data_IF_726101380080
#
_entry.id   IF_726101380080
#
_cell.length_a   1.000
_cell.length_b   1.000
_cell.length_c   1.000
_cell.angle_alpha   90.00
_cell.angle_beta   90.00
_cell.angle_gamma   90.00
#
_symmetry.space_group_name_H-M   'P 1'
#
loop_
_entity.id
_entity.type
_entity.pdbx_description
1 polymer ?
#
# COMPACT_ATOMS: atom_id res chain seq x y z
N UNK A 1 -19.84 17.32 2.03
CA UNK A 1 -18.97 16.36 1.23
C UNK A 1 -19.34 15.55 -0.26
N UNK A 2 -18.53 15.29 -0.72
CA UNK A 2 -19.40 14.97 -2.42
C UNK A 2 -18.62 12.96 -2.34
N UNK A 3 -18.31 12.54 -1.16
CA UNK A 3 -18.34 11.22 -0.86
C UNK A 3 -19.53 10.42 -1.23
N UNK A 4 -19.13 9.35 -2.23
CA UNK A 4 -20.09 8.31 -2.74
C UNK A 4 -19.73 7.22 -2.19
N UNK A 5 -21.40 6.41 -1.24
CA UNK A 5 -21.50 5.23 -0.33
C UNK A 5 -20.54 5.30 0.74
N UNK A 6 -20.19 4.51 1.32
CA UNK A 6 -19.62 3.78 2.48
C UNK A 6 -18.12 3.02 2.20
N UNK A 7 -17.42 4.30 3.08
CA UNK A 7 -15.92 3.44 3.13
C UNK A 7 -15.19 3.09 4.37
N UNK A 8 -14.16 2.14 4.77
CA UNK A 8 -13.53 2.34 5.68
C UNK A 8 -12.04 1.84 5.70
N UNK A 9 -11.47 2.69 6.28
CA UNK A 9 -9.80 2.52 6.43
C UNK A 9 -9.41 2.56 7.47
N UNK A 10 -8.08 2.45 7.28
CA UNK A 10 -6.89 2.60 8.67
C UNK A 10 -6.24 4.11 7.88
N UNK A 11 -6.14 5.17 8.80
CA UNK A 11 -5.19 5.74 9.01
C UNK A 11 -4.29 6.32 10.37
N UNK A 12 -2.80 5.78 10.19
CA UNK A 12 -2.22 6.03 11.33
C UNK A 12 -2.38 5.33 12.38
N UNK A 13 -3.30 3.74 12.02
CA UNK A 13 -3.69 3.07 12.79
C UNK A 13 -5.10 2.73 13.60
N UNK A 14 -5.50 4.22 13.26
CA UNK A 14 -6.84 4.40 13.19
C UNK A 14 -8.20 4.08 12.65
N UNK A 15 -9.00 3.36 13.18
CA UNK A 15 -9.95 2.68 11.95
C UNK A 15 -10.85 4.27 11.92
N UNK A 16 -11.22 4.06 10.34
CA UNK A 16 -12.30 5.41 9.89
C UNK A 16 -12.88 4.69 9.16
N UNK A 17 -14.39 5.33 9.28
CA UNK A 17 -15.63 5.30 8.40
C UNK A 17 -15.63 6.94 7.78
N UNK A 18 -15.47 7.05 6.53
CA UNK A 18 -15.83 7.74 5.27
C UNK A 18 -17.40 7.24 4.32
N UNK A 19 -18.38 8.35 4.79
CA UNK A 19 -19.77 8.00 4.16
C UNK A 19 -20.52 9.46 3.58
N UNK A 20 -20.76 9.84 2.90
CA UNK A 20 -22.08 10.56 2.56
C UNK A 20 -22.52 11.32 3.86
N UNK A 21 -23.12 10.76 5.12
CA UNK A 21 -22.82 11.57 6.24
C UNK A 21 -21.91 12.05 6.90
N UNK A 22 -20.23 12.15 6.46
CA UNK A 22 -19.33 12.50 7.07
C UNK A 22 -17.78 11.50 7.33
N UNK A 23 -17.30 11.91 8.15
CA UNK A 23 -16.02 11.13 8.39
C UNK A 23 -16.32 11.21 9.86
N UNK A 24 -15.91 9.16 10.62
CA UNK A 24 -16.33 8.94 11.37
C UNK A 24 -14.67 8.55 11.85
N UNK A 25 -14.34 8.83 13.47
CA UNK A 25 -13.08 8.18 13.84
C UNK A 25 -13.37 7.31 14.90
N UNK A 26 -13.46 6.00 14.15
CA UNK A 26 -13.67 4.70 15.43
C UNK A 26 -12.81 4.08 16.18
N UNK A 27 -11.48 4.57 15.93
CA UNK A 27 -10.83 3.84 16.99
C UNK A 27 -9.65 4.88 17.23
N UNK A 28 -8.77 5.01 18.33
CA UNK A 28 -7.69 6.03 18.53
C UNK A 28 -6.56 6.31 17.71
N UNK A 29 -5.54 6.33 17.07
CA UNK A 29 -4.71 6.23 16.06
C UNK A 29 -3.91 5.44 16.98
N UNK A 30 -2.62 4.55 16.55
CA UNK A 30 -1.90 3.85 17.01
C UNK A 30 -0.50 4.28 16.89
N UNK A 31 -0.45 5.65 16.40
CA UNK A 31 0.92 6.30 15.80
C UNK A 31 0.59 8.10 16.40
N UNK A 32 1.67 8.22 17.58
CA UNK A 32 1.40 9.49 17.16
C UNK A 32 2.22 10.46 16.94
N UNK A 33 3.26 10.12 16.22
CA UNK A 33 4.56 10.61 14.97
C UNK A 33 4.68 9.55 14.00
N UNK A 34 4.49 10.29 12.72
CA UNK A 34 5.41 10.21 11.85
C UNK A 34 5.42 11.20 10.75
N UNK A 35 6.95 10.85 10.27
CA UNK A 35 7.43 11.96 9.52
C UNK A 35 7.09 12.03 8.00
N UNK A 36 5.96 11.17 7.41
CA UNK A 36 5.47 11.15 6.33
C UNK A 36 4.27 11.88 6.74
N UNK A 37 3.56 11.41 7.24
CA UNK A 37 2.41 12.34 7.87
C UNK A 37 2.66 14.01 8.18
N UNK A 38 3.52 14.09 8.78
CA UNK A 38 3.89 15.57 9.04
C UNK A 38 4.16 16.25 7.67
N UNK A 39 5.27 15.43 7.08
CA UNK A 39 5.69 15.94 5.79
C UNK A 39 4.06 15.98 4.27
N UNK A 40 3.21 15.23 4.77
CA UNK A 40 1.67 15.75 3.62
C UNK A 40 0.85 16.41 4.43
N UNK A 41 0.95 16.59 5.66
CA UNK A 41 -0.43 16.89 5.90
C UNK A 41 -0.24 18.46 7.40
N UNK A 42 1.05 18.29 7.69
CA UNK A 42 1.57 19.49 8.60
C UNK A 42 1.43 19.13 10.38
N UNK A 43 1.70 17.79 10.20
CA UNK A 43 0.58 17.70 11.67
C UNK A 43 1.69 16.61 12.62
N UNK A 44 2.84 17.75 13.47
CA UNK A 44 3.79 17.40 14.45
C UNK A 44 3.17 16.20 15.93
N UNK A 45 1.93 16.56 15.81
CA UNK A 45 1.24 15.38 16.52
C UNK A 45 -0.30 14.59 15.93
N UNK A 46 -0.47 13.09 15.92
CA UNK A 46 -1.57 13.10 15.60
C UNK A 46 -2.17 12.36 17.11
N UNK A 47 -3.81 12.49 16.78
CA UNK A 47 -5.33 12.32 17.44
C UNK A 47 -5.89 12.23 16.26
N UNK A 48 -7.00 11.76 17.19
CA UNK A 48 -8.13 11.61 16.32
C UNK A 48 -8.96 13.02 15.17
N UNK A 49 -8.73 14.09 15.65
CA UNK A 49 -8.76 15.38 14.95
C UNK A 49 -7.73 15.41 13.71
N UNK A 50 -6.26 15.18 14.14
CA UNK A 50 -5.59 15.02 13.29
C UNK A 50 -5.94 13.75 12.18
N UNK A 51 -6.22 12.59 12.65
CA UNK A 51 -6.34 12.08 11.30
C UNK A 51 -7.81 11.98 11.13
N UNK A 52 -9.33 12.79 11.61
CA UNK A 52 -9.90 13.47 10.79
C UNK A 52 -9.55 14.36 10.32
N UNK A 53 -8.66 15.04 10.20
CA UNK A 53 -8.73 16.40 8.72
C UNK A 53 -7.29 15.98 8.07
N UNK A 54 -6.54 14.68 8.14
CA UNK A 54 -5.60 14.78 7.19
C UNK A 54 -6.85 13.78 6.14
N UNK A 55 -8.24 13.03 6.45
CA UNK A 55 -8.68 12.54 5.67
C UNK A 55 -9.48 13.46 4.99
N UNK A 56 -9.84 14.49 5.49
CA UNK A 56 -10.88 15.87 5.04
C UNK A 56 -10.27 16.33 3.55
N UNK A 57 -8.64 16.64 4.26
CA UNK A 57 -7.64 17.25 3.19
C UNK A 57 -7.48 15.91 1.58
N UNK A 58 -7.70 14.92 2.21
CA UNK A 58 -7.56 13.83 0.68
C UNK A 58 -8.86 14.16 -0.05
N UNK A 59 -9.99 14.04 0.79
CA UNK A 59 -11.20 14.10 -0.02
C UNK A 59 -11.32 15.62 -0.51
N UNK A 60 -10.75 16.74 -0.17
CA UNK A 60 -10.94 17.95 -0.66
C UNK A 60 -9.88 17.85 -1.83
N UNK A 61 -8.47 17.71 -1.41
CA UNK A 61 -7.58 17.98 -2.38
C UNK A 61 -7.13 17.17 -3.33
N UNK A 62 -8.21 15.94 -3.00
CA UNK A 62 -7.96 14.46 -4.16
C UNK A 62 -8.78 13.55 -5.12
N UNK A 63 -10.20 14.11 -4.37
CA UNK A 63 -11.50 13.77 -4.21
C UNK A 63 -11.29 12.22 -3.61
N UNK A 64 -10.89 11.65 -3.19
CA UNK A 64 -10.65 10.43 -2.32
C UNK A 64 -12.12 9.93 -2.00
N UNK A 65 -12.75 9.00 -2.03
CA UNK A 65 -13.95 8.26 -2.31
C UNK A 65 -15.27 9.24 -2.82
N UNK A 66 -14.84 10.02 -4.03
CA UNK A 66 -15.58 10.35 -4.57
C UNK A 66 -15.87 10.06 -6.05
N UNK A 67 -16.84 10.86 -6.69
CA UNK A 67 -16.45 10.24 -7.98
C UNK A 67 -15.72 11.36 -9.15
N UNK A 68 -14.98 12.49 -8.16
CA UNK A 68 -14.44 13.52 -8.96
C UNK A 68 -13.06 13.09 -8.62
N UNK A 69 -13.06 11.85 -8.18
CA UNK A 69 -11.27 11.52 -7.91
C UNK A 69 -10.50 11.64 -8.46
N UNK A 70 -8.88 11.90 -7.89
CA UNK A 70 -7.98 12.36 -8.97
C UNK A 70 -6.93 11.45 -9.34
N UNK A 71 -6.60 11.09 -10.64
CA UNK A 71 -5.74 10.20 -10.84
C UNK A 71 -4.06 10.55 -11.33
N UNK A 72 -3.60 10.60 -10.07
CA UNK A 72 -2.31 11.46 -10.61
C UNK A 72 -1.13 10.67 -10.29
N UNK A 73 -0.40 11.08 -11.78
CA UNK A 73 0.66 9.25 -12.06
C UNK A 73 2.05 10.09 -11.10
N UNK A 74 1.98 11.66 -10.31
CA UNK A 74 3.43 11.99 -9.72
C UNK A 74 3.45 10.76 -8.77
N UNK A 75 4.87 11.24 -8.65
CA UNK A 75 5.97 10.37 -7.84
C UNK A 75 5.61 10.82 -5.97
N UNK A 76 4.73 10.10 -5.25
CA UNK A 76 4.60 11.24 -3.90
C UNK A 76 5.22 10.47 -2.58
N UNK A 77 5.23 9.73 -2.71
CA UNK A 77 6.57 9.45 -1.56
C UNK A 77 7.18 7.86 -2.07
N UNK A 78 8.68 8.59 -1.85
CA UNK A 78 9.86 7.62 -2.08
C UNK A 78 9.74 5.87 -1.53
N UNK A 79 10.04 5.10 -2.21
CA UNK A 79 9.90 3.68 -1.75
C UNK A 79 8.51 3.31 -1.65
N UNK A 80 7.44 3.90 -2.18
CA UNK A 80 5.70 3.29 -2.39
C UNK A 80 5.86 2.32 -3.34
N UNK A 81 5.33 1.20 -2.98
CA UNK A 81 4.37 -0.18 -3.92
C UNK A 81 3.95 0.33 -5.16
N UNK A 82 3.35 1.12 -5.65
CA UNK A 82 2.98 1.53 -6.48
C UNK A 82 3.91 1.94 -7.20
N UNK A 83 4.80 3.07 -6.87
CA UNK A 83 5.87 3.65 -7.38
C UNK A 83 6.71 2.68 -8.18
N UNK A 84 6.83 1.52 -6.89
CA UNK A 84 7.54 0.54 -7.61
C UNK A 84 7.37 -0.76 -8.64
N UNK A 85 5.89 -0.77 -8.22
CA UNK A 85 5.05 -1.66 -9.53
C UNK A 85 5.21 -1.04 -10.68
N UNK A 86 5.11 0.30 -11.04
CA UNK A 86 5.19 1.30 -11.86
C UNK A 86 6.56 0.68 -12.93
N UNK A 87 7.46 1.11 -11.87
CA UNK A 87 8.62 0.73 -12.71
C UNK A 87 8.93 -0.44 -13.38
N UNK A 88 8.23 -1.63 -12.45
CA UNK A 88 8.15 -3.20 -13.13
C UNK A 88 7.75 -3.08 -14.02
N UNK A 89 6.63 -2.55 -14.33
CA UNK A 89 5.42 -2.95 -15.54
C UNK A 89 6.44 -2.16 -16.38
N UNK A 90 6.36 -1.32 -16.40
CA UNK A 90 7.12 -0.08 -17.56
C UNK A 90 8.29 -0.96 -17.85
N UNK A 91 9.39 -1.01 -17.33
CA UNK A 91 10.24 -2.04 -17.65
C UNK A 91 10.03 -3.38 -18.31
N UNK A 92 9.08 -4.19 -18.45
CA UNK A 92 8.29 -5.35 -18.72
C UNK A 92 8.92 -6.77 -17.71
N UNK A 93 9.13 -6.38 -16.35
CA UNK A 93 9.65 -7.23 -15.18
C UNK A 93 8.58 -8.13 -14.86
N UNK A 94 7.63 -7.66 -14.86
CA UNK A 94 6.21 -8.25 -14.10
C UNK A 94 4.99 -7.51 -15.38
N UNK A 95 4.68 -8.39 -15.57
CA UNK A 95 3.42 -8.61 -16.79
C UNK A 95 2.32 -7.10 -16.53
N UNK A 96 1.27 -7.52 -14.97
CA UNK A 96 0.27 -6.95 -14.36
C UNK A 96 0.98 -6.90 -13.04
N UNK A 97 -0.09 -5.90 -12.20
CA UNK A 97 0.11 -5.45 -10.99
C UNK A 97 -1.40 -6.01 -10.69
N UNK A 98 -2.14 -6.14 -9.64
CA UNK A 98 -2.91 -6.58 -8.94
C UNK A 98 -2.95 -5.73 -7.40
N UNK A 99 -3.79 -4.43 -7.26
CA UNK A 99 -3.76 -3.24 -6.20
C UNK A 99 -5.52 -3.04 -5.99
N UNK A 100 -5.39 -1.97 -5.22
CA UNK A 100 -6.66 -1.42 -4.34
C UNK A 100 -6.99 -0.39 -4.49
N UNK A 101 -8.15 -0.29 -5.13
CA UNK A 101 -8.67 0.85 -5.21
C UNK A 101 -9.94 1.60 -4.87
N UNK A 102 -10.49 2.82 -4.08
CA UNK A 102 -11.56 3.08 -3.36
C UNK A 102 -12.38 3.32 -4.13
N UNK A 103 -13.64 3.21 -3.99
CA UNK A 103 -14.70 3.02 -5.63
C UNK A 103 -14.47 1.82 -6.28
N UNK A 104 -13.84 0.95 -6.23
CA UNK A 104 -13.71 -0.10 -7.14
C UNK A 104 -12.94 -1.49 -6.55
N UNK A 105 -12.70 -1.57 -5.46
CA UNK A 105 -12.01 -2.91 -4.92
C UNK A 105 -10.96 -3.38 -5.30
N UNK A 106 -10.69 -4.34 -5.67
CA UNK A 106 -9.49 -5.19 -6.38
C UNK A 106 -9.41 -4.58 -8.06
N UNK A 107 -8.46 -4.27 -8.57
CA UNK A 107 -8.21 -4.02 -9.78
C UNK A 107 -6.64 -4.88 -10.45
N UNK A 108 -6.63 -5.42 -11.22
CA UNK A 108 -6.03 -6.33 -12.14
C UNK A 108 -5.59 -5.39 -13.63
N UNK A 109 -4.27 -4.85 -13.55
CA UNK A 109 -3.85 -3.99 -14.51
C UNK A 109 -2.32 -4.03 -15.23
N UNK A 110 -2.00 -4.04 -16.48
CA UNK A 110 -0.62 -3.52 -16.68
C UNK A 110 -0.23 -2.29 -17.16
N UNK A 111 -1.41 -1.80 -17.31
CA UNK A 111 -0.84 0.16 -16.99
C UNK A 111 -0.33 0.40 -16.13
N UNK A 112 1.62 0.43 -15.79
CA UNK A 112 1.85 1.20 -14.57
C UNK A 112 1.63 2.98 -14.49
N UNK A 113 1.03 3.53 -15.65
CA UNK A 113 1.02 4.61 -14.69
C UNK A 113 -0.75 4.77 -14.08
N UNK A 114 -1.90 3.77 -14.49
CA UNK A 114 -2.89 3.46 -13.54
C UNK A 114 -2.16 2.96 -12.10
N UNK A 115 -1.42 1.96 -12.27
CA UNK A 115 -1.25 1.51 -10.76
C UNK A 115 -0.48 2.49 -9.94
N UNK A 116 0.28 3.46 -10.52
CA UNK A 116 0.46 5.01 -9.73
C UNK A 116 -0.42 5.48 -9.28
N UNK A 117 -1.58 5.87 -10.47
CA UNK A 117 -2.77 6.83 -10.16
C UNK A 117 -3.79 6.35 -9.23
N UNK A 118 -3.67 5.01 -8.98
CA UNK A 118 -4.83 4.40 -7.76
C UNK A 118 -3.76 4.41 -6.34
N UNK A 119 -2.78 4.54 -6.54
CA UNK A 119 -1.92 3.91 -5.13
C UNK A 119 -1.30 4.75 -4.59
N UNK A 120 -0.94 5.74 -5.32
CA UNK A 120 -0.24 7.04 -4.81
C UNK A 120 -0.45 7.91 -3.18
N UNK A 121 -1.75 7.68 -3.12
CA UNK A 121 -2.50 8.48 -2.06
C UNK A 121 -3.78 7.82 -1.03
N UNK A 122 -3.12 6.04 -1.40
CA UNK A 122 -4.14 5.28 -1.18
C UNK A 122 -3.46 4.70 0.34
N UNK A 123 -4.52 4.54 1.14
CA UNK A 123 -4.09 4.45 2.71
C UNK A 123 -4.96 2.41 2.80
N UNK A 124 -4.22 2.21 3.92
CA UNK A 124 -5.11 1.10 4.20
C UNK A 124 -6.56 0.66 3.69
N UNK A 125 -7.08 0.21 3.05
CA UNK A 125 -8.77 0.01 2.82
C UNK A 125 -9.22 -1.21 3.11
N UNK A 126 -10.36 -1.31 4.38
CA UNK A 126 -10.93 -2.50 4.81
C UNK A 126 -11.73 -2.70 3.96
N UNK A 127 -12.72 -1.45 3.47
CA UNK A 127 -14.02 -1.96 3.01
C UNK A 127 -14.14 -0.68 1.85
N UNK A 128 -15.13 -0.61 1.10
CA UNK A 128 -15.12 0.41 -0.13
C UNK A 128 -16.76 0.09 -0.05
N UNK A 129 -17.05 0.80 -0.87
CA UNK A 129 -18.27 0.70 -1.98
C UNK A 129 -18.51 1.57 -3.59
N UNK A 130 -18.67 0.93 -4.53
CA UNK A 130 -18.71 1.15 -5.47
C UNK A 130 -18.43 2.00 -6.22
N UNK A 131 -17.99 2.97 -6.85
CA UNK A 131 -17.87 4.25 -7.40
C UNK A 131 -18.35 4.74 -8.45
N UNK A 132 -18.78 4.49 -9.74
CA UNK A 132 -19.34 4.42 -11.31
C UNK A 132 -17.94 5.39 -11.90
N UNK A 133 -17.83 6.31 -11.69
CA UNK A 133 -16.93 7.32 -12.21
C UNK A 133 -15.60 6.86 -11.92
N UNK A 134 -15.01 6.07 -10.62
CA UNK A 134 -14.01 5.63 -10.45
C UNK A 134 -13.71 4.05 -11.38
N UNK A 135 -14.94 3.70 -10.81
CA UNK A 135 -14.87 2.46 -12.06
C UNK A 135 -14.53 2.59 -13.70
N UNK A 136 -15.75 3.61 -14.13
CA UNK A 136 -15.67 4.13 -15.80
C UNK A 136 -13.88 4.24 -16.06
N UNK A 137 -13.49 5.04 -14.92
CA UNK A 137 -12.10 5.26 -15.55
C UNK A 137 -10.39 4.18 -15.69
N UNK A 138 -10.87 3.28 -14.71
CA UNK A 138 -10.00 2.23 -14.77
C UNK A 138 -10.15 1.49 -15.32
N UNK A 139 -11.52 1.30 -16.08
CA UNK A 139 -11.86 0.24 -17.20
C UNK A 139 -11.14 1.03 -19.03
N UNK A 140 -11.36 2.79 -18.36
CA UNK A 140 -11.18 3.05 -20.16
C UNK A 140 -9.55 3.28 -19.83
N UNK A 141 -8.69 3.25 -18.38
CA UNK A 141 -7.14 3.33 -18.55
C UNK A 141 -6.78 1.79 -18.93
N UNK A 142 -7.40 0.67 -19.33
CA UNK A 142 -7.27 -0.82 -19.26
C UNK A 142 -7.02 -1.61 -18.31
N UNK A 143 -7.75 -1.01 -17.01
CA UNK A 143 -7.67 -1.84 -16.02
C UNK A 143 -9.02 -2.65 -15.55
N UNK A 144 -8.91 -3.87 -14.82
CA UNK A 144 -9.96 -4.44 -14.68
C UNK A 144 -10.35 -4.85 -13.55
N UNK A 145 -11.65 -4.37 -13.01
CA UNK A 145 -11.92 -4.20 -11.66
C UNK A 145 -12.33 -5.92 -11.13
N UNK A 146 -12.03 -6.06 -10.05
CA UNK A 146 -12.85 -7.39 -10.15
C UNK A 146 -14.42 -7.76 -9.83
N UNK A 147 -14.78 -6.70 -8.90
CA UNK A 147 -16.50 -6.71 -8.82
C UNK A 147 -16.63 -5.67 -8.74
N UNK A 148 -17.01 -5.07 -10.00
CA UNK A 148 -18.05 -3.28 -10.22
C UNK A 148 -19.17 -3.42 -9.42
N UNK A 149 -19.56 -4.73 -9.02
CA UNK A 149 -21.38 -4.37 -8.16
C UNK A 149 -21.11 -4.12 -6.54
N UNK A 150 -19.79 -4.91 -6.02
CA UNK A 150 -20.04 -4.53 -4.71
C UNK A 150 -18.80 -3.94 -4.11
N UNK A 151 -17.60 -3.40 -5.36
CA UNK A 151 -16.52 -3.34 -5.47
C UNK A 151 -15.46 -3.95 -4.13
N UNK A 152 -15.70 -5.35 -4.06
CA UNK A 152 -14.81 -6.48 -3.12
C UNK A 152 -13.60 -6.02 -3.27
N UNK A 153 -12.55 -6.09 -2.35
CA UNK A 153 -11.61 -6.59 -2.04
C UNK A 153 -10.78 -7.57 -1.47
N UNK A 154 -10.73 -8.67 -2.87
CA UNK A 154 -9.61 -9.62 -2.69
C UNK A 154 -8.67 -9.54 -3.89
N UNK A 155 -7.52 -9.94 -3.14
CA UNK A 155 -6.13 -9.80 -3.65
C UNK A 155 -5.83 -11.55 -4.11
N UNK A 156 -6.46 -12.81 -3.29
CA UNK A 156 -6.11 -14.00 -4.23
C UNK A 156 -6.97 -14.25 -5.58
N UNK A 157 -8.38 -13.88 -5.29
CA UNK A 157 -8.52 -13.83 -6.71
C UNK A 157 -8.51 -13.15 -7.55
N UNK A 158 -8.18 -11.64 -7.10
CA UNK A 158 -7.49 -10.88 -8.32
C UNK A 158 -6.33 -11.27 -9.16
N UNK A 159 -5.19 -12.18 -8.30
CA UNK A 159 -4.19 -12.85 -8.61
C UNK A 159 -4.63 -14.29 -9.81
N UNK A 160 -5.38 -14.94 -8.95
CA UNK A 160 -6.72 -16.19 -9.70
C UNK A 160 -6.51 -15.77 -11.51
N UNK A 161 -7.25 -13.99 -11.38
CA UNK A 161 -7.77 -13.54 -12.16
C UNK A 161 -7.04 -12.96 -13.52
N UNK A 162 -5.51 -12.43 -12.46
CA UNK A 162 -4.61 -12.01 -13.55
C UNK A 162 -4.00 -13.30 -14.43
N UNK A 163 -4.04 -14.39 -13.52
CA UNK A 163 -3.91 -15.43 -14.52
C UNK A 163 -4.27 -16.32 -15.22
N UNK A 164 -5.25 -15.99 -15.18
CA UNK A 164 -7.15 -16.53 -15.89
C UNK A 164 -6.98 -15.42 -17.30
N UNK A 165 -6.39 -14.38 -17.08
CA UNK A 165 -6.15 -13.30 -18.47
C UNK A 165 -4.86 -13.76 -19.48
N UNK A 166 -4.16 -14.61 -18.53
CA UNK A 166 -3.05 -14.81 -19.15
C UNK A 166 -1.60 -14.21 -19.15
N UNK A 167 -1.90 -13.72 -17.89
CA UNK A 167 -0.59 -12.66 -17.39
C UNK A 167 0.40 -14.01 -16.79
N UNK A 168 1.69 -13.84 -16.98
CA UNK A 168 2.56 -14.76 -16.24
C UNK A 168 3.19 -14.10 -15.03
N UNK A 169 3.62 -12.92 -15.08
CA UNK A 169 4.23 -12.50 -13.58
C UNK A 169 3.52 -11.30 -13.15
N UNK A 170 3.72 -11.68 -12.04
CA UNK A 170 2.10 -10.73 -10.94
C UNK A 170 2.69 -10.07 -10.32
N UNK A 171 2.77 -8.96 -9.76
CA UNK A 171 2.78 -8.59 -8.85
C UNK A 171 1.71 -8.24 -7.95
N UNK A 172 1.50 -7.94 -6.86
CA UNK A 172 0.64 -7.97 -5.89
C UNK A 172 0.41 -7.26 -4.76
N UNK A 173 -0.36 -6.34 -4.31
CA UNK A 173 0.09 -5.20 -2.99
C UNK A 173 -1.04 -6.25 -2.01
N UNK A 174 -1.00 -6.28 -0.73
CA UNK A 174 -1.84 -6.82 0.35
C UNK A 174 -1.24 -6.70 1.80
N UNK A 175 -2.41 -5.49 2.37
CA UNK A 175 -2.40 -5.22 3.51
C UNK A 175 -2.08 -5.72 4.46
N UNK A 176 -1.57 -5.17 5.44
CA UNK A 176 -1.13 -6.38 6.34
C UNK A 176 -2.19 -6.78 7.42
N UNK A 177 -3.22 -6.38 7.57
CA UNK A 177 -4.51 -6.44 8.50
C UNK A 177 -5.56 -7.98 7.13
N UNK A 178 -4.88 -8.29 6.13
CA UNK A 178 -5.32 -9.04 5.18
C UNK A 178 -4.11 -9.81 5.22
N UNK A 179 -3.24 -10.23 6.20
CA UNK A 179 -1.38 -10.91 5.76
C UNK A 179 -2.12 -12.59 5.90
N UNK A 180 -2.87 -13.24 6.10
CA UNK A 180 -3.32 -14.72 5.52
C UNK A 180 -3.55 -14.33 3.84
N UNK A 181 -3.76 -13.74 3.23
CA UNK A 181 -4.27 -13.63 1.78
C UNK A 181 -2.60 -13.50 1.12
N UNK A 182 -1.66 -13.57 1.79
CA UNK A 182 -0.48 -13.81 1.55
C UNK A 182 0.15 -15.22 1.43
N UNK A 183 -0.29 -15.48 1.84
CA UNK A 183 0.18 -17.51 2.22
C UNK A 183 -1.17 -17.82 1.36
N UNK A 184 -2.56 -17.82 1.09
CA UNK A 184 -3.12 -17.97 0.21
C UNK A 184 -2.54 -18.13 -1.15
N UNK A 185 -2.04 -16.72 -1.58
CA UNK A 185 -1.53 -16.61 -3.02
C UNK A 185 -0.72 -17.07 -3.33
N UNK A 186 0.49 -18.10 -2.35
CA UNK A 186 1.37 -18.61 -2.12
C UNK A 186 0.93 -19.82 -2.92
N UNK A 187 -0.30 -20.05 -2.52
CA UNK A 187 -0.63 -21.45 -2.78
C UNK A 187 -1.38 -21.46 -4.31
N UNK A 188 -1.73 -20.34 -4.42
CA UNK A 188 -2.09 -20.07 -6.15
C UNK A 188 -1.28 -20.84 -7.08
N UNK A 189 0.28 -20.75 -6.43
CA UNK A 189 1.53 -21.13 -7.58
C UNK A 189 1.78 -19.92 -8.48
N UNK A 190 2.68 -20.04 -9.23
CA UNK A 190 3.06 -19.12 -10.70
C UNK A 190 4.20 -18.35 -10.12
N UNK A 191 4.32 -17.22 -11.29
CA UNK A 191 5.17 -16.32 -10.81
C UNK A 191 4.94 -14.91 -10.14
N UNK A 192 4.47 -14.94 -9.00
CA UNK A 192 3.88 -13.85 -8.16
C UNK A 192 5.11 -13.08 -7.31
N UNK A 193 4.93 -11.88 -6.97
CA UNK A 193 5.59 -11.28 -6.52
C UNK A 193 4.87 -10.41 -5.51
N UNK A 194 4.95 -10.76 -4.18
CA UNK A 194 4.07 -9.92 -3.10
C UNK A 194 4.64 -9.03 -2.13
N UNK A 195 3.63 -7.99 -2.26
CA UNK A 195 4.28 -6.66 -1.45
C UNK A 195 3.27 -6.39 -0.66
N UNK A 196 3.42 -6.32 1.10
CA UNK A 196 3.22 -6.49 1.87
C UNK A 196 3.18 -4.96 2.44
N UNK A 197 2.07 -4.18 2.25
CA UNK A 197 1.61 -2.27 2.88
C UNK A 197 0.57 -2.14 3.83
N UNK A 198 0.92 -1.13 4.49
CA UNK A 198 -0.13 -0.57 5.57
C UNK A 198 -0.09 -1.43 6.82
N UNK A 199 0.88 -1.73 7.49
CA UNK A 199 1.12 -2.64 8.04
C UNK A 199 1.38 -2.35 9.43
N UNK A 200 0.91 -1.02 9.82
CA UNK A 200 0.94 -0.15 11.22
C UNK A 200 0.07 -1.28 12.58
N UNK A 201 -0.96 -1.44 11.80
CA UNK A 201 -1.72 -2.95 12.72
C UNK A 201 -1.85 -4.07 12.99
N UNK A 202 -0.56 -4.98 12.44
CA UNK A 202 -0.82 -5.94 12.17
C UNK A 202 0.06 -6.63 13.86
N UNK A 203 -0.35 -7.63 13.90
CA UNK A 203 -0.17 -8.65 15.30
C UNK A 203 0.76 -9.90 15.12
N UNK A 204 1.17 -10.51 16.05
CA UNK A 204 2.44 -11.58 15.99
C UNK A 204 2.02 -12.31 15.13
N UNK A 205 0.34 -13.11 14.92
CA UNK A 205 0.01 -13.73 14.27
C UNK A 205 0.23 -13.51 12.85
N UNK A 206 0.12 -12.22 12.43
CA UNK A 206 0.35 -11.83 10.82
C UNK A 206 2.13 -12.06 10.26
N UNK A 207 2.71 -12.68 11.00
CA UNK A 207 3.72 -12.34 11.19
C UNK A 207 4.80 -13.37 10.21
N UNK A 208 3.96 -14.69 10.55
CA UNK A 208 4.10 -15.82 9.56
C UNK A 208 3.92 -15.92 8.39
N UNK A 209 2.84 -15.00 8.08
CA UNK A 209 2.25 -14.67 6.73
C UNK A 209 2.85 -13.51 5.75
N UNK A 210 3.08 -12.42 6.16
CA UNK A 210 3.77 -11.18 5.86
C UNK A 210 5.57 -12.02 5.57
N UNK A 211 5.89 -12.75 6.33
CA UNK A 211 7.43 -13.60 5.90
C UNK A 211 7.85 -14.11 4.61
N UNK A 212 6.34 -14.81 4.39
CA UNK A 212 5.88 -15.23 2.67
C UNK A 212 6.34 -13.80 1.74
N UNK A 213 6.01 -12.82 1.95
CA UNK A 213 6.68 -11.94 1.24
C UNK A 213 7.52 -11.55 0.46
N UNK A 214 7.77 -10.73 -0.76
CA UNK A 214 8.79 -10.37 -1.47
C UNK A 214 9.32 -8.81 -0.82
N UNK A 215 8.67 -7.99 -0.46
CA UNK A 215 8.78 -6.75 -0.14
C UNK A 215 8.03 -6.62 0.71
N UNK A 216 8.21 -5.97 2.32
CA UNK A 216 7.56 -5.36 2.67
C UNK A 216 7.61 -4.33 3.28
N UNK A 217 6.90 -2.96 3.39
CA UNK A 217 6.78 -1.94 4.35
C UNK A 217 6.43 -2.09 6.03
N UNK A 218 7.30 -1.97 5.86
CA UNK A 218 7.50 -1.93 8.10
C UNK A 218 6.41 -0.93 8.62
N UNK A 219 6.34 0.35 8.04
CA UNK A 219 4.90 1.12 8.41
C UNK A 219 5.66 1.83 10.05
N UNK A 220 4.69 1.98 10.97
CA UNK A 220 5.01 1.68 12.07
C UNK A 220 5.01 0.92 13.22
N UNK A 221 5.28 0.13 12.49
CA UNK A 221 4.92 -1.87 12.82
C UNK A 221 6.56 -1.93 13.58
N UNK A 222 6.25 -1.74 15.61
CA UNK A 222 7.46 -2.38 15.96
C UNK A 222 8.18 -4.15 15.77
N UNK A 223 6.90 -4.75 15.59
CA UNK A 223 6.55 -6.16 15.02
C UNK A 223 7.81 -6.45 14.32
N UNK A 224 7.39 -6.11 12.81
CA UNK A 224 8.21 -6.37 11.56
C UNK A 224 9.22 -5.39 11.61
N UNK A 225 9.61 -4.81 12.11
CA UNK A 225 10.79 -3.74 12.07
C UNK A 225 11.89 -4.93 12.96
N UNK A 226 11.38 -5.49 13.94
CA UNK A 226 12.39 -6.50 14.72
C UNK A 226 12.25 -7.85 13.89
N UNK A 227 10.96 -8.69 13.79
CA UNK A 227 10.99 -9.74 13.42
C UNK A 227 11.39 -10.00 11.71
N UNK A 228 10.62 -9.25 10.85
CA UNK A 228 11.01 -9.38 9.71
C UNK A 228 12.63 -8.52 9.16
N UNK A 229 12.59 -7.51 9.66
CA UNK A 229 13.96 -6.86 9.51
C UNK A 229 15.38 -7.41 9.70
N UNK A 230 15.36 -8.84 11.07
CA UNK A 230 16.43 -9.52 10.60
C UNK A 230 16.60 -10.47 9.56
N UNK A 231 15.17 -10.66 9.06
CA UNK A 231 15.38 -11.50 8.01
C UNK A 231 15.56 -11.01 6.55
N UNK A 232 15.77 -10.17 6.39
CA UNK A 232 16.08 -8.97 5.54
C UNK A 232 17.10 -9.47 4.27
N UNK A 233 16.93 -9.02 3.37
CA UNK A 233 18.24 -8.87 2.40
C UNK A 233 18.78 -7.76 1.68
N UNK A 234 17.69 -6.99 1.88
CA UNK A 234 18.24 -5.43 1.85
C UNK A 234 16.81 -4.76 2.09
N UNK A 235 17.31 -3.69 3.19
CA UNK A 235 16.59 -2.27 3.67
C UNK A 235 16.48 -1.14 2.71
N UNK A 236 15.48 -0.69 2.16
CA UNK A 236 15.26 0.88 1.96
C UNK A 236 14.61 1.89 2.54
N UNK A 237 15.08 2.68 2.65
CA UNK A 237 14.96 3.89 3.51
C UNK A 237 14.66 3.39 4.94
N UNK A 238 14.78 4.42 6.09
CA UNK A 238 14.94 4.60 7.17
C UNK A 238 13.77 4.73 7.99
N UNK A 239 13.41 6.14 7.95
CA UNK A 239 12.51 6.53 8.26
C UNK A 239 10.85 5.60 8.82
N UNK A 240 10.79 4.74 7.02
CA UNK A 240 9.40 4.31 7.13
C UNK A 240 10.31 3.02 6.58
N UNK A 241 10.84 1.68 6.87
CA UNK A 241 11.76 0.94 6.47
C UNK A 241 10.99 0.08 5.19
N UNK A 242 11.51 -0.30 3.82
CA UNK A 242 10.63 -1.21 3.24
C UNK A 242 11.87 -2.57 2.93
N UNK A 243 11.45 -3.59 3.48
CA UNK A 243 12.17 -4.91 3.88
C UNK A 243 12.15 -6.09 2.46
N UNK A 244 13.38 -6.34 2.30
CA UNK A 244 13.13 -7.09 0.82
C UNK A 244 13.50 -8.63 1.48
N UNK A 245 12.88 -9.76 1.41
CA UNK A 245 12.97 -10.52 2.15
C UNK A 245 13.44 -11.82 0.85
N UNK A 246 13.13 -11.73 -0.60
CA UNK A 246 13.84 -12.86 -1.51
C UNK A 246 14.82 -11.75 -2.47
N UNK A 247 15.37 -13.00 -3.19
CA UNK A 247 16.61 -12.36 -4.35
C UNK A 247 15.29 -11.63 -5.37
N UNK A 248 13.99 -12.32 -6.03
CA UNK A 248 13.30 -11.58 -6.71
C UNK A 248 12.82 -9.98 -6.38
N UNK A 249 12.53 -9.86 -5.10
CA UNK A 249 12.10 -9.38 -4.44
C UNK A 249 13.49 -7.95 -4.44
N UNK A 250 14.59 -8.51 -4.52
CA UNK A 250 16.23 -7.86 -4.54
C UNK A 250 16.20 -7.08 -5.65
N UNK A 251 16.26 -8.13 -6.76
CA UNK A 251 16.56 -7.60 -8.06
C UNK A 251 15.62 -6.61 -8.83
N UNK A 252 13.94 -6.76 -8.15
CA UNK A 252 12.77 -5.61 -8.71
C UNK A 252 13.16 -4.35 -7.75
N UNK A 253 13.50 -4.10 -6.98
CA UNK A 253 13.75 -3.53 -5.65
C UNK A 253 14.92 -2.67 -6.26
N UNK A 254 16.24 -2.99 -7.00
CA UNK A 254 17.31 -2.78 -7.55
C UNK A 254 17.16 -1.88 -8.79
N UNK A 255 15.86 -2.55 -9.79
CA UNK A 255 15.68 -1.93 -10.72
C UNK A 255 14.89 -1.09 -10.71
N UNK A 256 13.86 -0.36 -9.55
CA UNK A 256 13.78 0.84 -8.72
C UNK A 256 14.11 1.43 -8.46
N UNK A 257 15.36 1.19 -7.76
CA UNK A 257 16.46 2.34 -7.05
C UNK A 257 17.48 2.47 -8.57
N UNK A 258 17.67 1.77 -9.57
CA UNK A 258 18.41 2.48 -11.25
C UNK A 258 17.67 3.36 -11.59
N UNK A 259 16.41 3.56 -11.64
CA UNK A 259 15.44 4.50 -12.15
C UNK A 259 15.50 6.18 -11.43
N UNK A 260 15.49 6.08 -9.92
CA UNK A 260 15.30 7.02 -8.78
C UNK A 260 16.75 8.20 -9.43
N UNK A 261 16.39 9.27 -9.31
CA UNK A 261 16.72 10.63 -9.47
C UNK A 261 17.56 11.27 -8.63
N UNK A 262 16.99 10.28 -6.82
CA UNK A 262 17.65 11.09 -6.11
C UNK A 262 19.14 10.48 -5.40
N UNK A 263 20.07 11.01 -5.19
CA UNK A 263 21.23 10.18 -4.50
C UNK A 263 21.20 8.93 -3.77
N UNK A 264 21.87 8.16 -3.89
CA UNK A 264 21.58 6.86 -3.03
C UNK A 264 22.66 6.72 -2.54
N UNK A 265 23.36 6.50 -1.08
CA UNK A 265 24.29 5.83 -0.44
C UNK A 265 24.02 4.28 -0.58
N UNK A 266 24.94 3.22 -0.29
CA UNK A 266 24.87 2.00 -0.24
C UNK A 266 26.19 1.34 0.16
N UNK A 267 26.14 0.69 1.70
CA UNK A 267 26.83 0.01 2.44
C UNK A 267 26.39 -1.20 2.70
N UNK A 268 27.59 -2.54 3.49
CA UNK A 268 27.07 -3.74 3.75
C UNK A 268 26.56 -3.08 5.35
N UNK A 269 26.03 -3.80 5.18
CA UNK A 269 25.71 -3.83 7.23
C UNK A 269 25.23 -5.17 7.38
N UNK A 270 26.15 -5.64 8.77
CA UNK A 270 25.92 -7.00 9.08
C UNK A 270 24.91 -7.45 10.20
N UNK A 271 24.12 -6.39 10.10
CA UNK A 271 22.38 -6.73 11.01
C UNK A 271 21.55 -5.74 10.30
N UNK A 272 20.42 -6.42 10.23
CA UNK A 272 19.19 -5.43 9.89
C UNK A 272 18.08 -5.87 10.88
N UNK A 273 17.12 -4.28 11.30
CA UNK A 273 17.35 -3.55 10.47
C UNK A 273 18.11 -2.39 11.04
N UNK A 274 19.10 -1.46 9.39
CA UNK A 274 19.40 -0.72 9.80
C UNK A 274 18.67 0.82 10.52
N UNK A 275 19.10 1.39 11.99
CA UNK A 275 18.10 2.65 12.42
C UNK A 275 18.71 3.76 12.77
N UNK A 276 18.00 4.90 12.50
CA UNK A 276 18.51 5.73 12.90
C UNK A 276 17.86 6.90 13.90
N UNK A 277 18.59 7.12 15.06
CA UNK A 277 17.76 7.84 16.22
C UNK A 277 17.18 8.81 15.41
N UNK A 278 15.39 8.77 16.33
CA UNK A 278 14.54 10.04 15.83
C UNK A 278 13.72 10.11 14.78
N UNK A 279 14.25 9.24 13.64
CA UNK A 279 13.40 9.33 12.17
C UNK A 279 12.49 7.99 12.22
N UNK A 280 12.07 7.42 12.88
CA UNK A 280 11.03 6.60 12.78
C UNK A 280 9.36 7.15 13.51
N UNK A 281 8.52 6.38 12.97
CA UNK A 281 7.20 6.96 13.44
C UNK A 281 7.23 6.55 15.09
N UNK A 282 6.54 7.66 15.85
CA UNK A 282 6.30 6.94 17.05
C UNK A 282 5.15 6.84 17.47
N UNK A 283 4.64 5.45 18.37
CA UNK A 283 3.92 4.96 18.44
C UNK A 283 3.42 5.31 20.01
N UNK A 284 1.55 5.06 20.18
CA UNK A 284 1.29 5.13 21.34
C UNK A 284 2.36 4.11 22.32
N UNK A 285 2.20 4.21 23.08
CA UNK A 285 2.85 3.47 24.34
C UNK A 285 1.56 2.62 24.87
N UNK A 286 1.14 1.79 24.54
CA UNK A 286 0.57 0.61 24.97
C UNK A 286 0.36 -0.04 26.56
#
# INVERSE_FOLDING_TARGET
MKVKGEHEIFCCGARVKISERGIEVLSEPLVEYCPLHEALYGTGKIDGDAVRKSVEMKIAGHGFCCGSRVFDVGQVVAFGASEMMRVWLDKGLVDCAVVVCEGAGTVVTSNGGLVQAIGARLTGIVRTSPIREVIEHIEAEGGKVLDKACARIDQVEGVSRAFALGFKRVAVSVAGFQAEAISRIRDVGGDVVVFSVCNTCVRDEDVEHIAKADVVCASASTILREKIGSMALLQVGVAIPVFVLTKKGKDLVMAYLAEMNERLVAFRSRKLPYLVDNREPRRVDA
#
